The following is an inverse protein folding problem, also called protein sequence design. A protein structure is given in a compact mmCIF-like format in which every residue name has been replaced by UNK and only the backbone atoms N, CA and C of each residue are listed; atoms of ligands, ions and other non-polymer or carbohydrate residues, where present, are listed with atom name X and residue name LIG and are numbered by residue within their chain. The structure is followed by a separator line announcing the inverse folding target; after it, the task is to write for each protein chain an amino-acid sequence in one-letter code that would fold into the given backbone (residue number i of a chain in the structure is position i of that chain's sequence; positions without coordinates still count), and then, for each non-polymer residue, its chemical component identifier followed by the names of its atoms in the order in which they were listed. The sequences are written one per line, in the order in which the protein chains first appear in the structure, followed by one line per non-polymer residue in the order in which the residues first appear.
data_IF_432987980953
#
_entry.id   IF_432987980953
#
_cell.length_a   1.000
_cell.length_b   1.000
_cell.length_c   1.000
_cell.angle_alpha   90.00
_cell.angle_beta   90.00
_cell.angle_gamma   90.00
#
_symmetry.space_group_name_H-M   'P 1'
#
loop_
_entity.id
_entity.type
_entity.pdbx_description
1 polymer ?
#
# COMPACT_ATOMS: atom_id res chain seq x y z
N UNK A 1 1.23 -6.58 -12.92
CA UNK A 1 1.59 -5.50 -14.60
C UNK A 1 -0.07 -4.70 -14.20
N UNK A 2 -0.13 -3.98 -14.65
CA UNK A 2 -1.79 -2.98 -15.20
C UNK A 2 -2.32 -4.04 -16.01
N UNK A 3 -3.38 -4.04 -15.39
CA UNK A 3 -4.33 -4.76 -16.80
C UNK A 3 -5.15 -3.47 -17.45
N UNK A 4 -5.58 -3.18 -18.76
CA UNK A 4 -6.27 -2.70 -19.03
C UNK A 4 -7.79 -2.84 -19.47
N UNK A 5 -8.19 -1.68 -19.44
CA UNK A 5 -10.09 -1.74 -18.58
C UNK A 5 -10.72 -0.82 -19.81
N UNK A 6 -11.76 -1.63 -20.53
CA UNK A 6 -13.15 -1.09 -21.60
C UNK A 6 -13.95 -0.81 -20.07
N UNK A 7 -14.83 -0.07 -21.13
CA UNK A 7 -15.98 0.99 -20.12
C UNK A 7 -16.54 -0.49 -18.98
N UNK A 8 -17.46 -1.70 -19.87
CA UNK A 8 -17.59 -2.29 -18.90
C UNK A 8 -16.74 -3.07 -17.92
N UNK A 9 -15.52 -3.05 -18.47
CA UNK A 9 -14.56 -3.63 -17.14
C UNK A 9 -14.35 -2.76 -15.99
N UNK A 10 -14.39 -1.45 -16.24
CA UNK A 10 -13.93 -0.02 -15.12
C UNK A 10 -15.65 -0.29 -14.64
N UNK A 11 -16.82 -0.32 -14.84
CA UNK A 11 -17.99 -0.71 -13.93
C UNK A 11 -17.60 -2.12 -13.37
N UNK A 12 -17.31 -3.28 -13.56
CA UNK A 12 -16.94 -4.32 -12.92
C UNK A 12 -16.42 -4.12 -12.10
N UNK A 13 -14.84 -3.51 -12.09
CA UNK A 13 -14.14 -3.35 -11.03
C UNK A 13 -14.28 -2.39 -10.25
N UNK A 14 -14.84 -1.43 -10.32
CA UNK A 14 -15.38 -0.46 -9.53
C UNK A 14 -16.33 -1.16 -8.30
N UNK A 15 -17.36 -1.77 -9.05
CA UNK A 15 -18.24 -2.77 -8.00
C UNK A 15 -17.35 -3.37 -6.93
N UNK A 16 -16.52 -3.83 -7.50
CA UNK A 16 -15.70 -4.79 -6.75
C UNK A 16 -14.52 -3.89 -5.71
N UNK A 17 -14.35 -3.35 -6.50
CA UNK A 17 -13.70 -2.29 -5.59
C UNK A 17 -14.08 -2.07 -4.04
N UNK A 18 -15.52 -1.96 -4.48
CA UNK A 18 -16.93 -1.45 -3.38
C UNK A 18 -16.88 -2.96 -2.51
N UNK A 19 -16.89 -3.79 -3.01
CA UNK A 19 -17.62 -5.24 -2.25
C UNK A 19 -16.43 -5.85 -1.54
N UNK A 20 -15.64 -6.03 -1.95
CA UNK A 20 -13.70 -6.92 -1.62
C UNK A 20 -13.31 -5.60 -0.75
N UNK A 21 -13.42 -4.64 -0.63
CA UNK A 21 -13.13 -3.52 0.54
C UNK A 21 -13.06 -3.75 2.09
N UNK A 22 -11.96 -4.18 2.66
CA UNK A 22 -11.87 -4.70 3.85
C UNK A 22 -12.07 -3.75 4.91
N UNK A 23 -11.42 -2.21 4.69
CA UNK A 23 -11.77 -1.23 5.77
C UNK A 23 -12.20 -0.16 5.54
N UNK A 24 -11.59 0.39 3.97
CA UNK A 24 -12.19 1.56 3.43
C UNK A 24 -12.11 1.60 2.54
N UNK A 25 -12.49 2.88 1.29
CA UNK A 25 -13.05 2.63 -0.06
C UNK A 25 -12.90 4.18 -0.42
N UNK A 26 -12.05 4.23 -1.39
CA UNK A 26 -11.82 6.16 -1.99
C UNK A 26 -12.19 6.21 -3.37
N UNK A 27 -13.20 6.96 -3.50
CA UNK A 27 -13.94 7.25 -4.88
C UNK A 27 -12.88 9.18 -5.17
N UNK A 28 -12.64 9.17 -5.80
CA UNK A 28 -11.94 10.77 -6.54
C UNK A 28 -12.45 10.66 -8.06
N UNK A 29 -13.06 11.89 -7.96
CA UNK A 29 -13.90 12.39 -9.43
C UNK A 29 -14.25 13.67 -9.38
N UNK A 30 -13.65 14.37 -10.08
CA UNK A 30 -14.23 15.78 -10.34
C UNK A 30 -15.83 16.01 -10.24
N UNK A 31 -16.38 15.14 -10.92
CA UNK A 31 -17.76 15.11 -10.84
C UNK A 31 -18.27 14.09 -10.03
N UNK A 32 -19.10 14.52 -9.49
CA UNK A 32 -19.91 13.34 -8.41
C UNK A 32 -21.67 13.59 -8.07
N UNK A 33 -21.54 12.37 -9.25
CA UNK A 33 -23.57 12.06 -8.96
C UNK A 33 -23.55 10.33 -9.03
N UNK A 34 -23.40 9.86 -7.89
CA UNK A 34 -23.68 8.28 -7.84
C UNK A 34 -24.79 8.11 -8.27
N UNK A 35 -24.65 6.89 -8.93
CA UNK A 35 -25.81 5.91 -9.27
C UNK A 35 -26.31 5.23 -8.19
N UNK A 36 -27.82 4.74 -8.73
CA UNK A 36 -28.49 4.48 -7.68
C UNK A 36 -27.96 3.00 -7.08
N UNK A 37 -27.01 1.96 -8.72
CA UNK A 37 -26.54 1.01 -7.99
C UNK A 37 -25.26 1.19 -7.25
N UNK A 38 -24.45 1.95 -7.44
CA UNK A 38 -23.25 2.78 -6.61
C UNK A 38 -23.53 2.99 -5.18
N UNK A 39 -25.01 3.72 -5.39
CA UNK A 39 -25.35 3.94 -3.95
C UNK A 39 -25.38 3.06 -3.22
N UNK A 40 -26.32 2.02 -3.86
CA UNK A 40 -26.88 1.16 -3.14
C UNK A 40 -25.66 -0.33 -2.30
N UNK A 41 -25.03 -0.29 -3.28
CA UNK A 41 -23.38 -1.03 -2.77
C UNK A 41 -22.47 0.06 -1.59
N UNK A 42 -22.28 1.10 -1.56
CA UNK A 42 -21.68 1.74 -0.72
C UNK A 42 -22.18 1.78 0.54
N UNK A 43 -23.94 1.77 0.72
CA UNK A 43 -24.51 1.77 1.47
C UNK A 43 -24.42 0.45 2.34
N UNK A 44 -24.34 -0.61 1.99
CA UNK A 44 -24.22 -2.02 2.04
C UNK A 44 -22.86 -2.12 2.59
N UNK A 45 -21.60 -1.70 2.21
CA UNK A 45 -20.36 -1.11 2.40
C UNK A 45 -20.38 0.00 4.15
N UNK A 46 -21.21 0.56 4.14
CA UNK A 46 -21.02 1.66 5.33
C UNK A 46 -21.69 1.18 6.11
N UNK A 47 -22.86 -0.19 6.00
CA UNK A 47 -23.57 -0.48 7.18
C UNK A 47 -22.69 -2.08 7.73
N UNK A 48 -21.59 -2.15 6.48
CA UNK A 48 -20.26 -2.82 6.98
C UNK A 48 -19.63 -2.29 8.23
N UNK A 49 -19.44 -1.16 7.91
CA UNK A 49 -18.92 0.00 9.02
C UNK A 49 -17.59 -0.19 8.15
N UNK A 50 -17.61 -0.20 7.18
CA UNK A 50 -16.40 0.57 5.76
C UNK A 50 -16.25 1.84 5.99
N UNK A 51 -15.19 2.29 5.88
CA UNK A 51 -15.08 4.18 5.44
C UNK A 51 -14.89 4.38 4.14
N UNK A 52 -15.75 5.24 3.96
CA UNK A 52 -15.80 5.63 2.12
C UNK A 52 -15.33 7.00 2.11
N UNK A 53 -14.36 7.55 1.44
CA UNK A 53 -13.52 8.81 1.16
C UNK A 53 -14.06 9.15 -0.17
N UNK A 54 -14.84 10.35 -0.47
CA UNK A 54 -15.40 11.09 -1.43
C UNK A 54 -14.20 12.24 -1.69
N UNK A 55 -13.41 12.16 -2.99
CA UNK A 55 -13.01 13.63 -3.23
C UNK A 55 -13.17 13.82 -4.42
N UNK A 56 -13.81 15.58 -4.37
CA UNK A 56 -14.38 15.86 -5.80
C UNK A 56 -13.81 17.34 -6.12
N UNK A 57 -14.24 17.99 -6.76
CA UNK A 57 -13.67 18.81 -7.48
C UNK A 57 -14.70 19.94 -8.25
N UNK A 58 -15.22 19.87 -9.56
CA UNK A 58 -15.43 20.89 -10.05
C UNK A 58 -16.50 21.80 -9.84
N UNK A 59 -17.88 21.21 -9.22
CA UNK A 59 -18.14 21.62 -9.62
C UNK A 59 -19.57 21.18 -8.14
N UNK A 60 -20.17 22.35 -7.19
CA UNK A 60 -21.02 21.88 -6.23
C UNK A 60 -21.82 20.68 -6.29
N UNK A 61 -21.74 20.04 -5.05
CA UNK A 61 -22.67 18.45 -5.25
C UNK A 61 -24.10 19.45 -5.33
N UNK A 62 -24.87 18.86 -6.13
CA UNK A 62 -26.35 18.86 -6.11
C UNK A 62 -26.94 18.66 -4.68
N UNK A 63 -27.88 19.06 -4.52
CA UNK A 63 -28.73 18.90 -2.80
C UNK A 63 -29.07 17.64 -2.98
N UNK A 64 -29.69 16.93 -3.77
CA UNK A 64 -29.98 15.66 -4.19
C UNK A 64 -29.23 14.34 -3.48
N UNK A 65 -27.65 14.72 -4.00
CA UNK A 65 -26.22 14.44 -4.28
C UNK A 65 -25.87 14.29 -2.42
N UNK A 66 -26.13 15.70 -2.32
CA UNK A 66 -25.58 15.97 -0.66
C UNK A 66 -26.57 15.04 -0.16
N UNK A 67 -27.77 14.85 -0.03
CA UNK A 67 -28.69 14.42 0.73
C UNK A 67 -28.47 12.82 0.91
N UNK A 68 -28.05 12.24 -0.15
CA UNK A 68 -27.72 10.69 -0.41
C UNK A 68 -26.33 10.66 0.09
N UNK A 69 -25.58 11.61 -0.16
CA UNK A 69 -24.27 10.90 0.39
C UNK A 69 -24.46 11.05 2.22
N UNK A 70 -25.14 11.97 2.59
CA UNK A 70 -25.64 12.03 3.84
C UNK A 70 -26.33 11.24 4.80
N UNK A 71 -26.99 9.81 4.02
CA UNK A 71 -26.99 8.73 4.72
C UNK A 71 -26.01 7.80 5.03
N UNK A 72 -24.79 8.06 4.86
CA UNK A 72 -24.05 7.19 4.45
C UNK A 72 -23.44 7.78 5.77
N UNK A 73 -23.07 7.08 6.93
CA UNK A 73 -22.59 7.01 8.35
C UNK A 73 -20.80 6.86 8.29
N UNK A 74 -20.67 6.29 7.71
CA UNK A 74 -18.85 6.41 7.67
C UNK A 74 -18.14 6.94 7.06
N UNK A 75 -18.53 8.46 6.43
CA UNK A 75 -18.36 9.12 4.86
C UNK A 75 -17.47 10.11 5.22
N UNK A 76 -16.47 10.41 4.84
CA UNK A 76 -15.42 11.69 4.05
C UNK A 76 -15.70 12.23 3.13
N UNK A 77 -15.52 13.45 2.84
CA UNK A 77 -16.01 14.18 1.38
C UNK A 77 -14.88 15.27 1.96
N UNK A 78 -13.99 15.52 0.73
CA UNK A 78 -13.07 16.19 0.10
C UNK A 78 -13.28 16.93 -0.40
N UNK A 79 -13.38 18.29 -0.91
CA UNK A 79 -12.81 19.62 -2.00
C UNK A 79 -11.91 19.86 -2.52
N UNK A 80 -11.37 19.46 -3.73
CA UNK A 80 -9.99 20.14 -4.30
C UNK A 80 -10.50 20.42 -5.81
N UNK A 81 -9.96 21.80 -5.69
CA UNK A 81 -11.12 22.81 -6.46
C UNK A 81 -10.37 22.57 -8.01
N UNK A 82 -8.54 22.28 -7.95
CA UNK A 82 -7.73 21.97 -9.19
C UNK A 82 -8.17 20.44 -9.85
N UNK A 83 -9.02 19.59 -9.31
CA UNK A 83 -9.53 18.15 -9.40
C UNK A 83 -9.82 17.86 -11.06
N UNK A 84 -8.94 17.21 -11.46
CA UNK A 84 -9.45 16.43 -12.98
C UNK A 84 -9.12 14.96 -12.70
N UNK A 85 -8.84 14.12 -12.36
CA UNK A 85 -7.96 12.70 -11.55
C UNK A 85 -9.64 12.22 -11.78
N UNK A 86 -9.64 11.08 -11.97
CA UNK A 86 -10.77 10.12 -11.72
C UNK A 86 -9.43 8.99 -11.32
N UNK A 87 -9.68 8.24 -10.04
CA UNK A 87 -9.16 7.19 -9.26
C UNK A 87 -10.41 6.69 -8.25
N UNK A 88 -10.21 4.98 -8.18
CA UNK A 88 -11.11 4.00 -7.11
C UNK A 88 -10.23 3.25 -7.02
N UNK A 89 -10.72 3.24 -5.23
CA UNK A 89 -9.13 2.14 -5.25
C UNK A 89 -9.72 1.99 -3.83
N UNK A 90 -9.24 0.83 -3.38
CA UNK A 90 -9.52 0.00 -1.70
C UNK A 90 -8.11 -0.64 -1.35
N UNK A 91 -7.75 -1.14 -0.68
CA UNK A 91 -6.63 -1.54 -0.02
C UNK A 91 -5.61 -2.57 -1.00
N UNK A 92 -6.47 -2.77 -2.10
CA UNK A 92 -5.75 -4.67 -2.65
C UNK A 92 -5.88 -4.19 -3.92
N UNK A 93 -6.70 -2.80 -4.57
CA UNK A 93 -6.22 -2.46 -6.05
C UNK A 93 -6.99 -1.14 -6.19
N UNK A 94 -6.78 -0.38 -7.21
CA UNK A 94 -6.68 0.88 -7.36
C UNK A 94 -7.18 0.82 -9.39
N UNK A 95 -8.11 1.44 -9.82
CA UNK A 95 -8.63 2.01 -11.11
C UNK A 95 -8.34 3.36 -11.57
N UNK A 96 -7.01 4.12 -12.43
CA UNK A 96 -7.19 5.17 -13.00
C UNK A 96 -8.41 4.72 -14.26
N UNK A 97 -8.75 5.87 -14.72
CA UNK A 97 -10.18 5.88 -15.46
C UNK A 97 -10.01 7.56 -16.05
N UNK A 98 -10.83 7.28 -17.28
CA UNK A 98 -11.28 8.24 -17.82
C UNK A 98 -12.83 8.28 -17.03
N UNK A 99 -13.46 7.33 -16.75
CA UNK A 99 -15.06 8.10 -16.27
C UNK A 99 -14.59 8.17 -15.40
N UNK A 100 -15.77 9.24 -15.03
CA UNK A 100 -16.35 10.23 -13.88
C UNK A 100 -17.03 9.53 -13.12
N UNK A 101 -17.31 9.24 -11.80
CA UNK A 101 -18.13 9.27 -10.83
C UNK A 101 -19.47 9.79 -10.93
N UNK A 102 -20.17 9.47 -12.25
CA UNK A 102 -20.90 10.02 -13.19
C UNK A 102 -22.07 8.87 -13.70
N UNK A 103 -23.32 9.28 -13.51
CA UNK A 103 -24.31 8.17 -13.69
C UNK A 103 -24.12 7.95 -15.20
N UNK A 104 -24.17 9.49 -15.96
CA UNK A 104 -23.76 8.91 -17.68
C UNK A 104 -23.00 8.34 -18.24
N UNK A 105 -21.77 9.05 -17.32
CA UNK A 105 -20.44 7.79 -17.84
C UNK A 105 -20.67 6.50 -17.54
N UNK A 106 -21.11 5.79 -16.59
CA UNK A 106 -21.78 4.46 -17.08
C UNK A 106 -22.21 3.61 -18.18
N UNK A 107 -23.52 5.03 -18.31
CA UNK A 107 -24.30 4.63 -19.40
C UNK A 107 -24.15 4.57 -21.08
N UNK A 108 -22.86 6.07 -21.28
CA UNK A 108 -23.38 6.58 -22.53
C UNK A 108 -21.96 7.04 -23.07
N UNK A 109 -21.13 7.38 -22.39
CA UNK A 109 -19.67 7.21 -22.50
C UNK A 109 -19.14 5.54 -22.79
N UNK A 110 -17.65 6.18 -23.85
CA UNK A 110 -16.63 5.18 -24.27
C UNK A 110 -15.87 5.37 -23.25
N UNK A 111 -15.29 4.52 -22.41
CA UNK A 111 -14.18 4.89 -21.52
C UNK A 111 -12.88 3.74 -21.02
N UNK A 112 -11.57 4.26 -20.83
CA UNK A 112 -10.70 3.41 -20.79
C UNK A 112 -9.85 4.08 -19.44
N UNK A 113 -9.55 2.56 -19.14
CA UNK A 113 -8.69 2.82 -17.51
C UNK A 113 -7.88 1.98 -17.52
N UNK A 114 -6.90 1.59 -16.19
CA UNK A 114 -6.41 0.43 -15.48
C UNK A 114 -6.18 0.45 -14.29
N UNK A 115 -6.27 -1.24 -14.11
CA UNK A 115 -6.07 -1.96 -13.01
C UNK A 115 -5.20 -1.66 -12.51
N UNK A 116 -4.59 -1.82 -11.24
CA UNK A 116 -3.79 -2.02 -10.50
C UNK A 116 -3.70 -2.83 -9.01
N UNK A 117 -3.54 -3.55 -9.59
CA UNK A 117 -3.43 -4.61 -7.76
C UNK A 117 -2.51 -4.40 -7.29
N UNK A 118 -2.36 -4.04 -5.67
CA UNK A 118 -1.23 -3.85 -4.62
C UNK A 118 -0.66 -4.91 -4.81
N UNK A 119 -0.52 -6.33 -4.90
CA UNK A 119 -0.11 -7.54 -5.43
C UNK A 119 0.83 -7.50 -6.40
N UNK A 120 0.29 -7.27 -7.43
CA UNK A 120 0.63 -7.36 -8.94
C UNK A 120 1.68 -6.23 -9.00
N UNK A 121 1.66 -4.90 -8.72
CA UNK A 121 2.54 -3.66 -8.89
C UNK A 121 2.58 -2.87 -7.50
N UNK A 122 2.37 -3.00 -6.51
CA UNK A 122 3.30 -2.85 -5.18
C UNK A 122 3.47 -1.08 -4.90
N UNK A 123 4.25 -0.68 -6.33
CA UNK A 123 5.19 0.65 -6.07
C UNK A 123 4.26 1.64 -7.07
N UNK A 124 3.53 1.00 -7.74
CA UNK A 124 2.90 1.76 -8.88
C UNK A 124 1.25 2.19 -8.07
N UNK A 125 0.88 1.02 -6.99
CA UNK A 125 -0.43 1.07 -6.16
C UNK A 125 0.16 2.11 -5.44
N UNK A 126 0.94 2.23 -4.48
CA UNK A 126 1.41 3.18 -3.31
C UNK A 126 1.84 4.57 -4.24
N UNK A 127 2.50 4.91 -5.10
CA UNK A 127 2.00 6.18 -6.11
C UNK A 127 1.02 6.75 -6.50
N UNK A 128 -0.12 5.90 -6.77
CA UNK A 128 -1.28 6.32 -7.05
C UNK A 128 -2.29 6.98 -5.39
N UNK A 129 -2.22 6.23 -4.80
CA UNK A 129 -2.21 6.42 -3.43
C UNK A 129 -1.58 7.74 -2.90
N UNK A 130 -0.31 7.73 -2.79
CA UNK A 130 0.37 8.62 -2.31
C UNK A 130 0.04 9.91 -2.98
N UNK A 131 -0.38 10.01 -4.32
CA UNK A 131 -0.92 11.31 -4.92
C UNK A 131 -2.32 12.22 -4.44
N UNK A 132 -3.05 10.79 -4.18
CA UNK A 132 -4.55 11.09 -3.64
C UNK A 132 -4.49 11.65 -2.73
N UNK A 133 -3.73 11.23 -1.65
CA UNK A 133 -3.08 12.04 -0.13
C UNK A 133 -2.65 13.13 -0.44
N UNK A 134 -1.97 13.31 -1.06
CA UNK A 134 -1.05 14.53 -1.18
C UNK A 134 -2.38 15.70 -1.93
N UNK A 135 -3.83 15.30 -3.06
CA UNK A 135 -4.78 15.87 -2.96
C UNK A 135 -5.91 16.30 -1.82
N UNK A 136 -5.76 15.31 -1.16
CA UNK A 136 -6.74 15.25 -0.04
C UNK A 136 -5.62 16.47 1.10
N UNK A 137 -4.54 16.36 1.52
CA UNK A 137 -4.18 17.03 2.12
C UNK A 137 -3.89 18.72 2.06
N UNK A 138 -4.09 18.68 0.34
CA UNK A 138 -3.93 20.17 -0.13
C UNK A 138 -5.83 20.59 -0.45
N UNK A 139 -6.12 19.69 0.14
CA UNK A 139 -8.14 19.87 -0.36
C UNK A 139 -8.67 20.60 0.78
N UNK A 140 -10.22 20.64 0.67
CA UNK A 140 -10.86 21.40 2.12
C UNK A 140 -11.37 19.73 2.21
N UNK A 141 -11.59 19.59 3.66
CA UNK A 141 -12.32 18.84 4.31
C UNK A 141 -13.65 19.29 4.47
N UNK A 142 -14.86 18.75 4.10
CA UNK A 142 -16.27 19.38 4.07
C UNK A 142 -17.23 18.25 5.00
N UNK A 143 -16.86 16.65 5.44
CA UNK A 143 -17.43 16.17 6.05
C UNK A 143 -16.79 15.26 6.47
N UNK A 144 -16.39 14.86 7.53
CA UNK A 144 -15.54 13.67 8.48
C UNK A 144 -16.37 12.81 9.08
N UNK A 145 -15.75 11.30 8.80
CA UNK A 145 -16.08 10.51 9.37
C UNK A 145 -16.08 10.05 11.03
N UNK A 146 -16.09 9.68 11.92
CA UNK A 146 -15.68 9.20 13.37
C UNK A 146 -15.04 8.17 13.17
N UNK A 147 -14.52 7.44 12.19
CA UNK A 147 -13.61 6.05 12.10
C UNK A 147 -12.32 7.25 11.79
N UNK A 148 -11.67 6.14 12.01
CA UNK A 148 -9.90 6.26 11.43
C UNK A 148 -9.86 6.04 9.81
N UNK A 149 -9.26 6.78 9.57
CA UNK A 149 -9.00 6.70 7.89
C UNK A 149 -7.59 6.71 7.44
N UNK A 150 -7.17 5.76 6.61
CA UNK A 150 -5.49 5.93 6.48
C UNK A 150 -5.38 7.16 5.32
N UNK A 151 -6.12 7.17 4.49
CA UNK A 151 -6.27 8.50 3.81
C UNK A 151 -5.77 9.67 4.09
N UNK A 152 -6.38 10.30 5.49
CA UNK A 152 -5.94 11.31 5.96
C UNK A 152 -5.18 11.34 7.58
N UNK A 153 -5.04 9.82 8.19
CA UNK A 153 -4.05 9.12 9.22
C UNK A 153 -2.97 8.71 8.89
N UNK A 154 -1.71 8.72 9.26
CA UNK A 154 -0.50 7.76 9.23
C UNK A 154 -0.81 6.21 9.08
N UNK A 155 -0.37 5.45 8.27
CA UNK A 155 -0.47 4.19 8.17
C UNK A 155 0.58 3.74 9.17
N UNK A 156 0.28 2.43 9.51
CA UNK A 156 1.23 1.93 10.70
C UNK A 156 2.67 1.87 9.67
N UNK A 157 3.05 1.58 8.54
CA UNK A 157 4.15 1.51 7.49
C UNK A 157 4.44 2.95 7.70
N UNK A 158 3.81 3.98 7.54
CA UNK A 158 4.15 5.69 7.60
C UNK A 158 5.04 5.87 9.09
N UNK A 159 4.06 5.06 10.17
CA UNK A 159 4.37 6.15 11.93
C UNK A 159 5.78 4.74 12.09
N UNK A 160 6.20 3.70 10.96
CA UNK A 160 7.06 2.77 11.24
C UNK A 160 8.29 3.47 10.35
N UNK A 161 8.00 3.86 9.43
CA UNK A 161 9.08 4.69 8.65
C UNK A 161 9.64 6.16 9.73
N UNK A 162 8.75 6.43 10.08
CA UNK A 162 8.98 7.92 10.70
C UNK A 162 9.76 7.43 12.01
N UNK A 163 9.73 6.16 12.68
CA UNK A 163 10.07 5.38 13.93
C UNK A 163 11.67 5.45 13.49
N UNK A 164 11.52 4.49 12.15
CA UNK A 164 13.23 3.62 11.78
C UNK A 164 14.01 4.90 11.36
N UNK A 165 13.40 5.93 10.03
CA UNK A 165 14.71 7.26 10.01
C UNK A 165 14.85 7.52 11.40
N UNK A 166 14.36 8.22 12.27
CA UNK A 166 14.53 9.31 13.57
C UNK A 166 15.35 8.16 14.34
N UNK A 167 15.62 6.39 14.07
CA UNK A 167 16.13 5.70 14.91
C UNK A 167 17.57 5.28 14.43
N UNK A 168 17.52 5.33 13.07
CA UNK A 168 18.86 5.24 11.76
C UNK A 168 18.90 6.16 10.67
N UNK A 169 19.32 7.68 11.28
CA UNK A 169 18.82 8.53 9.90
C UNK A 169 20.30 8.69 8.60
N UNK A 170 21.18 8.09 9.40
CA UNK A 170 22.10 7.34 7.85
C UNK A 170 22.29 6.62 7.24
N UNK A 171 21.14 5.51 7.36
CA UNK A 171 20.81 4.11 7.06
C UNK A 171 21.14 4.00 5.40
N UNK A 172 20.90 5.13 4.54
CA UNK A 172 21.08 4.84 3.30
C UNK A 172 19.83 4.77 2.22
N UNK A 173 18.83 4.22 3.12
CA UNK A 173 17.43 3.63 2.39
C UNK A 173 16.45 4.80 2.50
N UNK A 174 16.07 4.27 0.77
CA UNK A 174 15.04 4.74 0.42
C UNK A 174 13.39 3.75 0.58
N UNK A 175 12.96 4.70 1.52
CA UNK A 175 11.59 3.60 2.12
C UNK A 175 10.35 4.51 1.00
N UNK A 176 9.43 3.77 0.45
CA UNK A 176 8.25 3.99 0.08
C UNK A 176 6.66 3.37 0.87
N UNK A 177 6.81 3.91 1.77
CA UNK A 177 5.74 2.69 2.45
C UNK A 177 4.26 2.94 1.55
N UNK A 178 3.60 1.85 1.48
CA UNK A 178 2.98 1.21 0.87
C UNK A 178 1.51 1.57 1.76
N UNK A 179 0.21 2.13 1.34
CA UNK A 179 -0.95 2.25 2.07
C UNK A 179 -1.27 0.73 2.10
N UNK A 180 -1.54 0.38 3.07
CA UNK A 180 -2.03 -0.87 3.02
C UNK A 180 -2.64 -1.24 4.91
N UNK A 181 -3.76 -2.42 4.52
CA UNK A 181 -4.49 -2.41 5.63
C UNK A 181 -3.59 -2.49 6.94
N UNK A 182 -3.37 -2.28 8.44
CA UNK A 182 -2.80 -2.66 9.11
C UNK A 182 -1.81 -4.30 9.27
N UNK A 183 -1.99 -5.23 8.66
CA UNK A 183 -1.82 -6.36 8.61
C UNK A 183 -0.09 -6.68 7.69
N UNK A 184 -0.17 -5.55 6.44
CA UNK A 184 0.69 -5.70 5.48
C UNK A 184 0.94 -4.35 5.22
N UNK A 185 2.14 -3.87 6.13
CA UNK A 185 2.74 -2.73 5.96
C UNK A 185 4.03 -3.59 4.63
N UNK A 186 4.12 -2.97 3.37
CA UNK A 186 4.85 -3.34 2.60
C UNK A 186 5.88 -2.12 2.49
N UNK A 187 7.16 -2.44 2.58
CA UNK A 187 8.53 -1.29 2.59
C UNK A 187 9.08 -1.94 1.49
N UNK A 188 9.34 -0.68 0.13
CA UNK A 188 10.28 -0.53 -0.43
C UNK A 188 11.44 -0.79 -0.15
N UNK A 189 12.47 -0.97 -0.42
CA UNK A 189 13.76 -0.45 0.37
C UNK A 189 14.85 -0.64 -0.91
N UNK A 190 15.24 0.79 -1.66
CA UNK A 190 16.85 0.28 -2.37
C UNK A 190 17.81 0.74 -1.64
N UNK A 191 18.19 -0.96 -2.21
CA UNK A 191 20.01 -0.54 -2.07
C UNK A 191 20.88 -0.08 -3.01
N UNK A 192 21.67 1.13 -2.91
CA UNK A 192 21.77 1.62 -4.00
C UNK A 192 22.27 1.11 -5.46
N UNK A 193 21.68 1.51 -6.83
CA UNK A 193 21.75 1.34 -8.22
C UNK A 193 21.43 -0.36 -8.38
N UNK A 194 20.63 -0.92 -7.33
CA UNK A 194 20.39 -2.60 -7.50
C UNK A 194 18.84 -2.55 -7.17
N UNK A 195 18.20 -3.56 -8.07
CA UNK A 195 16.86 -4.04 -8.12
C UNK A 195 16.56 -3.41 -6.58
N UNK A 196 14.88 -3.15 -6.35
CA UNK A 196 14.59 -3.28 -5.38
C UNK A 196 14.21 -3.87 -4.37
N UNK A 197 14.77 -4.52 -3.37
CA UNK A 197 14.15 -5.24 -2.17
C UNK A 197 12.56 -4.50 -1.86
N UNK A 198 11.74 -6.09 -2.09
CA UNK A 198 10.26 -5.46 -1.81
C UNK A 198 10.07 -6.64 0.03
N UNK A 199 10.18 -5.19 0.92
CA UNK A 199 10.44 -5.98 2.40
C UNK A 199 8.72 -5.73 2.70
N UNK A 200 7.74 -6.85 2.94
CA UNK A 200 7.06 -6.76 3.43
C UNK A 200 6.87 -7.05 5.25
N UNK A 201 6.77 -6.07 5.93
CA UNK A 201 6.25 -6.10 7.73
C UNK A 201 5.02 -6.60 7.73
N UNK A 202 5.45 -7.91 7.98
CA UNK A 202 3.72 -8.67 8.81
C UNK A 202 3.89 -8.74 9.67
N UNK A 203 2.70 -7.98 10.72
CA UNK A 203 2.70 -8.08 11.80
C UNK A 203 2.71 -9.00 12.50
N UNK A 204 2.66 -10.64 11.33
CA UNK A 204 2.67 -12.21 12.07
C UNK A 204 3.96 -12.35 12.64
N UNK A 205 5.02 -11.17 12.89
CA UNK A 205 6.04 -11.09 13.33
C UNK A 205 7.23 -12.35 12.33
N UNK A 206 7.30 -11.10 10.98
CA UNK A 206 8.14 -12.10 9.80
C UNK A 206 8.58 -10.50 9.13
N UNK A 207 10.18 -10.48 8.98
CA UNK A 207 10.34 -10.21 7.58
C UNK A 207 10.49 -10.04 6.55
N UNK A 208 9.71 -10.18 5.25
CA UNK A 208 9.36 -10.95 4.32
C UNK A 208 10.14 -10.25 3.09
N UNK A 209 11.35 -10.37 2.63
CA UNK A 209 11.99 -10.15 1.81
C UNK A 209 11.66 -10.85 -0.20
N UNK A 210 11.10 -10.06 -0.91
CA UNK A 210 10.80 -10.70 -2.29
C UNK A 210 11.74 -10.43 -3.09
N UNK A 211 12.12 -10.77 -3.63
CA UNK A 211 13.32 -11.82 -4.19
C UNK A 211 13.24 -12.04 -5.65
N UNK A 212 11.55 -11.58 -6.43
CA UNK A 212 11.15 -11.82 -7.53
C UNK A 212 12.60 -11.13 -8.78
N UNK A 213 12.60 -9.81 -8.18
CA UNK A 213 12.97 -8.94 -9.21
C UNK A 213 14.96 -9.45 -9.76
N UNK A 214 15.20 -10.72 -8.59
CA UNK A 214 16.52 -10.79 -9.01
C UNK A 214 16.81 -12.27 -10.22
N UNK A 215 17.66 -12.30 -10.73
CA UNK A 215 17.78 -13.57 -11.59
C UNK A 215 17.75 -15.12 -10.43
N UNK A 216 17.91 -16.27 -10.91
CA UNK A 216 17.98 -17.04 -9.56
C UNK A 216 19.17 -17.14 -9.79
N UNK A 217 20.50 -16.78 -10.29
CA UNK A 217 21.91 -16.99 -10.56
C UNK A 217 22.38 -15.98 -9.37
N UNK A 218 21.77 -14.62 -9.44
CA UNK A 218 22.44 -13.42 -8.29
C UNK A 218 22.06 -14.05 -7.05
N UNK A 219 20.57 -14.88 -6.43
CA UNK A 219 19.94 -15.40 -5.59
C UNK A 219 20.87 -16.41 -4.91
N UNK A 220 21.18 -17.39 -5.94
CA UNK A 220 22.28 -18.22 -5.53
C UNK A 220 24.13 -17.49 -5.11
N UNK A 221 24.47 -16.54 -5.52
CA UNK A 221 25.58 -15.43 -4.96
C UNK A 221 25.09 -15.19 -3.74
N UNK A 222 24.08 -14.17 -3.44
CA UNK A 222 23.42 -13.62 -1.83
C UNK A 222 23.66 -14.51 -0.89
N UNK A 223 22.68 -15.92 -1.43
CA UNK A 223 22.75 -16.62 -0.09
C UNK A 223 23.95 -17.38 0.29
N UNK A 224 24.86 -17.64 -1.09
CA UNK A 224 26.79 -18.00 -0.64
C UNK A 224 27.28 -16.93 0.38
N UNK A 225 26.85 -15.60 0.12
CA UNK A 225 27.66 -14.72 0.61
C UNK A 225 27.40 -14.28 2.42
N UNK A 226 26.23 -14.79 2.27
CA UNK A 226 25.18 -13.95 3.74
C UNK A 226 25.61 -14.19 4.78
N UNK A 227 26.01 -14.08 5.74
CA UNK A 227 26.40 -14.38 7.36
C UNK A 227 25.29 -14.26 7.90
N UNK A 228 25.31 -15.94 8.13
CA UNK A 228 23.85 -16.29 8.70
C UNK A 228 23.90 -16.47 10.49
N UNK A 229 25.37 -16.36 10.42
CA UNK A 229 26.07 -16.80 12.03
C UNK A 229 25.56 -15.16 12.71
N UNK A 230 25.80 -13.79 11.95
CA UNK A 230 25.13 -12.73 13.08
C UNK A 230 23.23 -12.49 13.03
N UNK A 231 22.61 -13.91 12.45
CA UNK A 231 21.28 -13.66 12.64
C UNK A 231 20.75 -14.67 14.02
N UNK A 232 21.51 -15.80 13.88
CA UNK A 232 21.32 -16.72 14.61
C UNK A 232 21.33 -16.77 15.97
N UNK A 233 21.52 -15.91 16.73
CA UNK A 233 21.11 -15.60 18.31
C UNK A 233 19.64 -15.21 18.23
N UNK A 234 19.38 -14.38 17.19
CA UNK A 234 18.04 -13.78 17.84
C UNK A 234 16.74 -13.84 16.91
N UNK A 235 17.47 -14.39 15.71
CA UNK A 235 16.78 -14.23 14.66
C UNK A 235 16.56 -15.55 13.75
N UNK A 236 15.57 -16.17 13.51
CA UNK A 236 15.40 -17.26 12.71
C UNK A 236 15.64 -16.69 11.17
N UNK A 237 16.13 -17.10 10.43
CA UNK A 237 16.37 -17.23 9.04
C UNK A 237 15.93 -18.62 8.29
N UNK A 238 14.72 -18.19 7.54
CA UNK A 238 14.45 -19.30 6.58
C UNK A 238 14.58 -18.73 5.06
N UNK A 239 14.97 -19.21 4.08
CA UNK A 239 15.23 -19.28 2.60
C UNK A 239 14.16 -20.08 2.27
N UNK A 240 13.15 -19.81 1.52
CA UNK A 240 12.09 -20.34 1.04
C UNK A 240 12.62 -20.25 -0.59
N UNK A 241 12.95 -21.32 -1.02
CA UNK A 241 13.01 -21.55 -2.03
C UNK A 241 12.36 -22.03 -3.45
N UNK A 242 11.32 -22.10 -3.11
CA UNK A 242 9.63 -22.50 -3.63
C UNK A 242 9.24 -21.43 -3.98
N UNK A 243 8.97 -20.01 -3.37
CA UNK A 243 8.35 -18.85 -3.23
C UNK A 243 9.60 -17.55 -3.24
N UNK A 244 10.86 -17.92 -3.67
CA UNK A 244 11.96 -16.64 -4.28
C UNK A 244 12.21 -15.83 -3.35
N UNK A 245 11.74 -16.50 -1.36
CA UNK A 245 11.36 -15.27 -0.41
C UNK A 245 12.57 -15.84 0.45
N UNK A 246 13.11 -14.63 1.30
CA UNK A 246 13.88 -14.95 2.15
C UNK A 246 12.88 -14.13 3.09
N UNK A 247 12.77 -15.16 4.18
CA UNK A 247 12.08 -14.38 5.26
C UNK A 247 12.99 -14.56 6.84
N UNK A 248 13.03 -13.66 7.49
CA UNK A 248 13.22 -13.62 9.05
C UNK A 248 12.12 -13.25 10.13
N UNK A 249 12.39 -14.02 11.14
CA UNK A 249 11.75 -13.82 12.35
C UNK A 249 12.19 -14.41 13.39
N UNK A 250 11.87 -13.88 14.56
CA UNK A 250 12.11 -14.23 15.91
C UNK A 250 11.23 -15.55 16.25
N UNK A 251 11.85 -16.25 17.39
CA UNK A 251 11.59 -17.78 17.95
C UNK A 251 10.45 -17.74 18.58
N UNK A 252 9.27 -18.92 17.93
CA UNK A 252 8.10 -19.37 18.01
C UNK A 252 7.77 -19.30 19.55
N UNK A 253 8.71 -18.82 20.52
CA UNK A 253 7.95 -18.75 22.21
C UNK A 253 7.39 -16.76 22.30
N UNK A 254 7.35 -15.78 21.32
CA UNK A 254 6.59 -15.01 21.83
C UNK A 254 4.88 -14.90 20.60
N UNK A 255 4.70 -15.82 20.41
CA UNK A 255 3.85 -15.26 19.47
C UNK A 255 2.72 -15.45 20.42
N UNK A 256 2.27 -15.53 21.33
CA UNK A 256 1.22 -15.56 22.59
C UNK A 256 1.42 -14.56 23.26
N UNK A 257 2.59 -13.83 23.21
CA UNK A 257 2.54 -12.68 24.05
C UNK A 257 3.06 -11.45 23.39
N UNK A 258 2.80 -11.44 22.13
CA UNK A 258 3.19 -9.99 21.50
C UNK A 258 1.71 -9.16 20.93
N UNK A 259 0.35 -9.98 20.95
CA UNK A 259 -0.20 -8.99 20.95
C UNK A 259 -1.10 -8.37 22.49
N UNK A 260 -0.15 -8.06 23.31
CA UNK A 260 0.02 -7.47 24.53
C UNK A 260 0.81 -6.89 24.47
N UNK A 261 2.10 -6.49 23.46
CA UNK A 261 3.63 -5.66 23.73
C UNK A 261 2.69 -4.16 23.00
N UNK A 262 3.37 -2.96 23.11
CA UNK A 262 3.25 -1.97 23.11
C UNK A 262 3.29 -1.83 21.36
N UNK A 263 2.67 -1.16 20.34
CA UNK A 263 3.62 -0.39 19.19
C UNK A 263 5.28 -0.04 19.28
N UNK A 264 5.16 0.52 20.44
CA UNK A 264 6.92 0.91 19.89
C UNK A 264 7.61 -0.12 20.05
N UNK A 265 7.41 -0.96 21.20
CA UNK A 265 8.14 -1.87 21.46
C UNK A 265 8.12 -2.83 19.98
N UNK A 266 6.92 -3.16 19.21
CA UNK A 266 7.48 -3.67 18.38
C UNK A 266 7.85 -2.82 17.07
N UNK A 267 7.99 -1.50 16.85
CA UNK A 267 8.71 -1.31 16.28
C UNK A 267 10.07 -1.01 16.39
N UNK A 268 11.06 -0.95 17.50
CA UNK A 268 12.22 -1.15 17.62
C UNK A 268 12.49 -2.41 17.40
N UNK A 269 11.30 -3.59 18.18
CA UNK A 269 12.21 -4.55 17.02
C UNK A 269 12.30 -5.42 15.48
N UNK A 270 10.95 -5.02 15.15
CA UNK A 270 11.61 -4.54 13.32
C UNK A 270 12.61 -3.83 12.69
N UNK A 271 12.31 -2.81 13.48
CA UNK A 271 13.80 -1.33 13.14
C UNK A 271 14.60 -2.29 13.28
N UNK A 272 15.83 -2.66 14.33
CA UNK A 272 16.76 -3.30 14.85
C UNK A 272 16.78 -4.27 13.60
N UNK A 273 15.94 -5.72 13.55
CA UNK A 273 16.20 -6.76 12.68
C UNK A 273 16.47 -6.37 11.29
N UNK A 274 15.48 -5.12 10.69
CA UNK A 274 15.64 -3.67 9.28
C UNK A 274 17.02 -4.01 9.34
N UNK A 275 17.55 -3.05 9.83
CA UNK A 275 18.86 -2.35 10.05
C UNK A 275 19.96 -2.98 9.66
N UNK A 276 19.96 -4.34 10.64
CA UNK A 276 21.11 -6.00 10.27
C UNK A 276 21.06 -6.18 8.86
N UNK A 277 19.59 -6.86 8.35
CA UNK A 277 19.34 -7.34 7.68
C UNK A 277 19.69 -6.27 6.28
N UNK A 278 19.34 -5.49 6.26
CA UNK A 278 19.91 -4.36 5.01
C UNK A 278 21.60 -4.33 5.06
N UNK A 279 22.15 -3.81 6.12
CA UNK A 279 23.21 -4.07 6.09
C UNK A 279 23.99 -5.17 5.62
N UNK A 280 23.61 -6.68 6.05
CA UNK A 280 24.20 -7.73 5.67
C UNK A 280 23.81 -7.84 4.31
N UNK A 281 22.93 -7.56 3.36
CA UNK A 281 22.81 -7.58 2.10
C UNK A 281 23.59 -6.32 1.55
N UNK A 282 23.45 -5.50 1.75
CA UNK A 282 24.40 -3.98 1.04
C UNK A 282 25.94 -4.79 1.20
N UNK A 283 26.18 -6.16 2.37
CA UNK A 283 27.77 -6.34 2.47
C UNK A 283 28.14 -7.47 1.57
N UNK A 284 27.22 -8.38 1.77
CA UNK A 284 26.84 -9.85 0.85
C UNK A 284 26.83 -9.28 -0.99
N UNK A 285 25.92 -8.15 -1.01
CA UNK A 285 25.93 -7.68 -2.62
C UNK A 285 27.42 -7.19 -3.16
N UNK A 286 28.18 -6.18 -1.77
CA UNK A 286 29.27 -5.72 -2.29
C UNK A 286 30.42 -6.80 -3.29
N UNK A 287 30.45 -7.57 -2.10
CA UNK A 287 31.56 -8.31 -2.37
C UNK A 287 31.28 -9.39 -2.97
N UNK A 288 30.18 -9.74 -3.89
CA UNK A 288 29.51 -10.14 -4.95
C UNK A 288 30.24 -9.66 -6.63
N UNK A 289 29.97 -8.01 -6.27
CA UNK A 289 30.48 -7.43 -7.36
C UNK A 289 32.11 -6.92 -7.38
N UNK A 290 32.37 -7.22 -5.93
CA UNK A 290 34.52 -7.77 -6.38
C UNK A 290 34.63 -8.56 -7.05
N UNK A 291 33.98 -9.75 -6.56
CA UNK A 291 34.62 -10.59 -7.30
C UNK A 291 34.42 -11.03 -8.39
N UNK A 292 33.07 -10.38 -9.10
CA UNK A 292 32.55 -9.71 -10.75
C UNK A 292 34.09 -9.59 -11.43
N UNK A 293 34.34 -8.10 -10.81
CA UNK A 293 35.31 -7.54 -11.08
C UNK A 293 36.80 -7.95 -11.47
N UNK A 294 37.25 -8.68 -10.35
CA UNK A 294 38.49 -9.89 -10.66
C UNK A 294 38.28 -10.64 -11.41
N UNK A 295 37.37 -11.48 -11.62
CA UNK A 295 36.99 -12.31 -13.11
C UNK A 295 36.70 -11.80 -14.52
N UNK A 296 36.80 -10.92 -14.62
CA UNK A 296 36.59 -9.90 -15.59
C UNK A 296 37.57 -9.93 -16.09
#
# INVERSE_FOLDING_TARGET
MPEFLTTNKIIYHLEKIIQESKNEITLVSPYLRLSQNIFNRLSEADDQGKTINFVYGKKEITNDQKELIGRLKNTNLFYSEKLHAKCYFNESAAILTSMNLYEFSERDNLEMGFLVECTGDAILYSEIVNEVRTIVKNGKKIKESNKNSYLVNKTMSEQFYDYFSKKYPDNGLYFQPAPGPIDNAILIVKINESPYFHISLNLDYRIEIDTKSYSKKMMEKLFLEFNRDEFKNNYRFFWDTYKDMLTIYKSVRMRDSWNSVDVVTQFDYFAEALFLLVNELKRAYAKIKEKEEQNS
#
